data_IF_521123291846
#
_entry.id   IF_521123291846
#
_cell.length_a   1.000
_cell.length_b   1.000
_cell.length_c   1.000
_cell.angle_alpha   90.00
_cell.angle_beta   90.00
_cell.angle_gamma   90.00
#
_symmetry.space_group_name_H-M   'P 1'
#
loop_
_entity.id
_entity.type
_entity.pdbx_description
1 polymer ?
#
# COMPACT_ATOMS: atom_id res chain seq x y z
N UNK A 1 -18.53 6.42 1.44
CA UNK A 1 -17.75 6.04 0.90
C UNK A 1 -16.88 5.50 1.75
N UNK A 2 -15.92 4.63 1.69
CA UNK A 2 -15.37 3.78 2.90
C UNK A 2 -13.89 4.80 2.77
N UNK A 3 -13.73 5.67 3.97
CA UNK A 3 -12.20 6.11 4.31
C UNK A 3 -10.84 5.07 3.94
N UNK A 4 -9.61 5.67 3.56
CA UNK A 4 -8.48 5.31 3.41
C UNK A 4 -7.91 4.41 5.27
N UNK A 5 -8.09 5.00 6.53
CA UNK A 5 -8.09 4.94 7.51
C UNK A 5 -8.72 3.57 8.06
N UNK A 6 -10.03 3.43 7.60
CA UNK A 6 -11.30 2.90 8.23
C UNK A 6 -10.74 1.12 7.54
N UNK A 7 -10.74 1.31 6.31
CA UNK A 7 -9.98 0.13 5.12
C UNK A 7 -8.90 -0.44 5.73
N UNK A 8 -7.69 0.08 6.21
CA UNK A 8 -6.27 0.02 6.74
C UNK A 8 -6.58 -0.62 8.06
N UNK A 9 -7.23 -0.01 8.94
CA UNK A 9 -7.76 -0.31 10.28
C UNK A 9 -8.50 -2.01 10.53
N UNK A 10 -9.42 -1.96 9.46
CA UNK A 10 -10.40 -2.81 9.49
C UNK A 10 -9.94 -4.45 8.72
N UNK A 11 -8.91 -4.23 8.03
CA UNK A 11 -8.10 -5.15 7.65
C UNK A 11 -6.95 -5.41 8.03
N UNK A 12 -6.50 -5.07 9.16
CA UNK A 12 -5.11 -4.78 9.64
C UNK A 12 -4.13 -4.74 9.04
N UNK A 13 -3.79 -4.08 8.39
CA UNK A 13 -3.00 -3.38 7.38
C UNK A 13 -1.69 -3.17 7.30
N UNK A 14 -0.61 -3.36 6.82
CA UNK A 14 1.17 -2.89 6.82
C UNK A 14 1.29 -1.76 6.02
N UNK A 15 1.84 -0.84 6.80
CA UNK A 15 2.77 0.28 5.44
C UNK A 15 3.84 -0.09 5.65
N UNK A 16 4.45 0.44 4.27
CA UNK A 16 5.84 0.51 3.77
C UNK A 16 6.70 0.80 4.84
N UNK A 17 8.15 0.55 4.80
CA UNK A 17 9.14 0.94 5.81
C UNK A 17 10.10 1.76 4.59
N UNK A 18 10.99 1.98 5.01
CA UNK A 18 12.28 2.48 4.03
C UNK A 18 12.19 1.72 2.82
N UNK A 19 12.62 0.62 2.80
CA UNK A 19 12.36 -0.16 1.66
C UNK A 19 11.50 -0.23 0.93
N UNK A 20 10.30 -0.57 1.31
CA UNK A 20 9.32 -0.54 0.99
C UNK A 20 8.72 0.61 0.03
N UNK A 21 8.74 1.55 0.60
CA UNK A 21 7.78 2.87 0.40
C UNK A 21 8.16 3.39 -1.34
N UNK A 22 9.44 3.03 -1.95
CA UNK A 22 9.76 3.56 -2.75
C UNK A 22 9.17 2.77 -4.12
N UNK A 23 9.11 1.46 -3.34
CA UNK A 23 8.57 0.43 -4.13
C UNK A 23 6.68 0.68 -4.30
N UNK A 24 6.32 0.89 -3.34
CA UNK A 24 4.47 1.12 -3.39
C UNK A 24 4.77 2.76 -4.42
N UNK A 25 5.67 3.53 -4.19
CA UNK A 25 5.11 4.79 -4.75
C UNK A 25 5.82 4.35 -6.22
N UNK A 26 6.25 3.28 -6.66
CA UNK A 26 6.29 2.91 -7.88
C UNK A 26 5.91 2.11 -8.52
N UNK A 27 5.07 1.50 -7.96
CA UNK A 27 4.15 0.74 -7.96
C UNK A 27 2.44 0.96 -9.17
N UNK A 28 2.85 0.52 -10.64
CA UNK A 28 1.70 0.85 -11.71
C UNK A 28 1.17 -0.25 -11.68
N UNK A 29 -0.28 -0.32 -10.52
CA UNK A 29 -1.03 -1.63 -10.45
C UNK A 29 -2.08 -1.34 -11.75
N UNK A 30 -2.79 -2.34 -12.44
CA UNK A 30 -4.03 -1.57 -13.25
C UNK A 30 -5.17 -1.66 -12.53
N UNK A 31 -5.21 -2.66 -11.05
CA UNK A 31 -6.35 -2.66 -10.29
C UNK A 31 -6.37 -0.74 -9.77
N UNK A 32 -8.06 -0.47 -9.83
CA UNK A 32 -8.22 0.86 -8.60
C UNK A 32 -9.14 0.40 -7.53
N UNK A 33 -8.96 0.80 -6.54
CA UNK A 33 -9.81 0.63 -5.47
C UNK A 33 -10.87 1.93 -5.03
N UNK A 34 -11.45 1.71 -5.00
CA UNK A 34 -12.81 3.00 -4.49
C UNK A 34 -12.53 3.43 -3.19
N UNK A 35 -12.12 4.28 -2.68
CA UNK A 35 -11.97 4.56 -1.22
C UNK A 35 -11.74 6.43 -0.85
N UNK A 36 -12.34 6.89 0.04
CA UNK A 36 -11.91 8.33 0.37
C UNK A 36 -10.71 8.31 1.26
N UNK A 37 -10.02 9.35 0.73
CA UNK A 37 -9.21 10.04 1.49
C UNK A 37 -9.23 11.61 2.24
N UNK A 38 -9.68 10.89 3.29
CA UNK A 38 -10.05 12.67 4.03
C UNK A 38 -9.07 12.77 5.08
N UNK A 39 -9.04 13.70 6.12
CA UNK A 39 -7.72 14.78 6.74
C UNK A 39 -7.18 13.89 7.42
N UNK A 40 -8.32 12.48 8.49
CA UNK A 40 -7.42 11.89 9.22
C UNK A 40 -6.40 11.06 8.52
N UNK A 41 -7.00 10.49 7.26
CA UNK A 41 -6.16 9.55 6.41
C UNK A 41 -4.78 10.40 5.79
N UNK A 42 -5.02 11.43 5.66
CA UNK A 42 -4.20 12.08 5.04
C UNK A 42 -2.74 12.50 6.23
N UNK A 43 -3.50 12.70 7.40
CA UNK A 43 -2.65 13.11 8.75
C UNK A 43 -1.54 11.92 9.23
N UNK A 44 -2.72 10.82 9.32
CA UNK A 44 -1.69 9.25 9.42
C UNK A 44 -0.67 8.95 8.27
N UNK A 45 -1.40 9.20 7.20
CA UNK A 45 0.22 8.80 6.30
C UNK A 45 1.18 9.60 6.37
N UNK A 46 0.73 11.19 6.53
CA UNK A 46 1.89 11.64 6.56
C UNK A 46 3.11 11.53 7.45
N UNK A 47 2.25 11.00 9.11
CA UNK A 47 3.39 11.02 10.10
C UNK A 47 3.72 9.44 10.28
N UNK A 48 3.15 8.28 9.34
CA UNK A 48 4.02 7.09 9.57
C UNK A 48 4.77 6.72 8.53
N UNK A 49 4.48 7.63 7.14
CA UNK A 49 5.32 7.30 5.99
C UNK A 49 6.88 8.56 5.97
N UNK A 50 7.49 7.84 5.43
CA UNK A 50 9.07 8.59 5.92
C UNK A 50 9.24 9.36 4.24
N UNK A 51 8.11 10.45 4.00
CA UNK A 51 8.24 10.95 2.78
C UNK A 51 9.40 12.72 2.76
N UNK A 52 9.93 12.23 2.34
CA UNK A 52 11.03 13.36 2.18
C UNK A 52 10.44 14.78 1.56
N UNK A 53 10.28 15.59 1.56
CA UNK A 53 9.63 16.98 1.38
C UNK A 53 8.02 17.18 1.12
N UNK A 54 7.62 17.97 0.16
CA UNK A 54 6.33 18.10 0.31
C UNK A 54 5.56 17.42 -0.82
N UNK A 55 4.69 16.52 -0.13
CA UNK A 55 3.98 15.66 -0.92
C UNK A 55 2.63 15.93 -1.44
N UNK A 56 2.51 15.84 -3.13
CA UNK A 56 0.86 16.09 -3.86
C UNK A 56 -0.05 15.16 -3.38
N UNK A 57 -1.29 15.54 -3.40
CA UNK A 57 -2.41 14.92 -3.30
C UNK A 57 -2.83 14.02 -3.92
N UNK A 58 -2.68 14.04 -4.88
CA UNK A 58 -2.46 12.77 -6.58
C UNK A 58 -1.83 11.76 -5.97
N UNK A 59 -0.27 12.19 -5.54
CA UNK A 59 0.45 11.12 -5.61
C UNK A 59 -0.02 10.45 -4.09
N UNK A 60 0.25 11.32 -2.94
CA UNK A 60 -0.42 10.93 -1.89
C UNK A 60 -1.80 9.65 -1.64
N UNK A 61 -2.94 9.98 -2.59
CA UNK A 61 -3.61 9.21 -2.99
C UNK A 61 -3.46 8.14 -3.55
N UNK A 62 -1.98 8.02 -4.88
CA UNK A 62 -1.83 6.85 -5.16
C UNK A 62 -1.24 5.71 -4.33
N UNK A 63 -0.45 6.22 -3.54
CA UNK A 63 0.24 5.31 -2.45
C UNK A 63 -0.64 4.98 -1.17
N UNK A 64 -1.57 5.94 -1.08
CA UNK A 64 -2.80 5.53 -0.22
C UNK A 64 -3.29 3.69 -0.96
N UNK A 65 -4.06 4.18 -2.25
CA UNK A 65 -4.56 3.16 -3.39
C UNK A 65 -3.55 1.56 -3.24
N UNK A 66 -2.40 2.25 -3.47
CA UNK A 66 -1.11 1.04 -3.82
C UNK A 66 -1.03 0.10 -2.16
N UNK A 67 -1.01 1.03 -0.88
CA UNK A 67 -0.79 0.11 0.12
C UNK A 67 -2.38 -0.79 0.16
N UNK A 68 -3.21 -0.17 -0.10
CA UNK A 68 -4.44 -1.32 -0.03
C UNK A 68 -4.19 -2.32 -0.95
N UNK A 69 -4.02 -2.08 -2.12
CA UNK A 69 -3.60 -3.22 -3.46
C UNK A 69 -2.82 -4.26 -2.60
N UNK A 70 -1.41 -3.53 -2.48
CA UNK A 70 -0.44 -4.49 -2.08
C UNK A 70 -1.04 -5.55 -0.48
N UNK A 71 -1.80 -4.90 -0.04
CA UNK A 71 -1.59 -5.47 1.24
C UNK A 71 -2.76 -6.68 0.80
N UNK A 72 -3.83 -6.48 -0.15
CA UNK A 72 -4.54 -7.78 -0.83
C UNK A 72 -4.13 -8.42 -1.58
N UNK A 73 -2.74 -8.34 -2.28
CA UNK A 73 -2.03 -9.28 -2.81
C UNK A 73 -1.36 -10.37 -1.88
N UNK A 74 -1.74 -11.71 -2.01
CA UNK A 74 -1.08 -12.59 -1.41
C UNK A 74 -0.22 -13.72 -2.19
N UNK A 75 1.38 -13.69 -1.55
CA UNK A 75 2.18 -14.36 -2.85
C UNK A 75 1.61 -16.11 -2.61
N UNK A 76 1.67 -16.34 -3.81
CA UNK A 76 0.86 -17.86 -4.23
C UNK A 76 2.09 -19.24 -3.01
N UNK A 77 3.10 -18.96 -2.69
CA UNK A 77 3.69 -20.40 -1.88
C UNK A 77 3.75 -20.16 -0.46
N UNK A 78 3.85 -19.00 0.31
CA UNK A 78 3.91 -18.29 1.44
C UNK A 78 2.80 -17.83 2.08
N UNK A 79 1.68 -17.29 1.45
CA UNK A 79 0.47 -16.44 1.68
C UNK A 79 0.87 -15.28 2.15
N UNK A 80 2.17 -14.59 2.17
CA UNK A 80 2.59 -12.99 2.62
C UNK A 80 1.95 -12.24 1.88
N UNK A 81 1.29 -11.05 2.43
CA UNK A 81 0.90 -10.05 1.25
C UNK A 81 2.51 -9.48 0.92
N UNK A 82 2.04 -8.84 -0.46
CA UNK A 82 2.55 -8.42 -1.06
C UNK A 82 3.81 -7.31 -0.53
N UNK A 83 3.21 -6.19 0.45
CA UNK A 83 3.50 -5.23 0.83
C UNK A 83 4.72 -5.59 2.04
N UNK A 84 4.38 -6.73 2.91
CA UNK A 84 5.23 -7.60 3.58
C UNK A 84 6.77 -7.86 2.98
N UNK A 85 6.62 -8.59 1.72
CA UNK A 85 7.93 -8.96 1.08
C UNK A 85 8.72 -7.64 0.24
N UNK A 86 7.66 -6.32 0.14
CA UNK A 86 8.66 -5.33 -0.46
C UNK A 86 9.01 -4.33 0.66
N UNK A 87 8.71 -4.65 1.64
CA UNK A 87 9.42 -4.06 3.53
C UNK A 87 10.88 -5.15 3.53
N UNK A 88 10.85 -6.54 3.16
CA UNK A 88 12.12 -6.98 2.81
C UNK A 88 13.20 -6.19 2.12
N UNK A 89 14.47 -6.26 2.78
CA UNK A 89 15.59 -5.36 2.11
C UNK A 89 16.06 -6.60 0.53
N UNK A 90 15.54 -7.51 0.18
CA UNK A 90 15.64 -8.00 -0.87
C UNK A 90 14.62 -7.99 -1.14
N UNK A 91 13.92 -7.43 -2.43
CA UNK A 91 12.12 -7.78 -2.93
C UNK A 91 12.65 -8.44 -4.12
N UNK A 92 12.07 -9.67 -4.52
CA UNK A 92 12.74 -10.04 -5.84
C UNK A 92 11.56 -10.96 -6.94
N UNK A 93 10.37 -10.82 -6.30
CA UNK A 93 9.48 -11.07 -6.47
C UNK A 93 8.66 -10.73 -7.90
N UNK A 94 8.27 -11.42 -8.91
CA UNK A 94 7.68 -11.07 -10.18
C UNK A 94 6.20 -11.14 -9.98
N UNK A 95 5.49 -9.78 -10.10
CA UNK A 95 3.82 -9.58 -9.80
C UNK A 95 3.57 -10.83 -10.05
N UNK A 96 3.50 -11.76 -10.94
CA UNK A 96 2.51 -12.94 -11.48
C UNK A 96 2.96 -14.24 -10.27
N UNK A 97 3.71 -13.47 -9.52
CA UNK A 97 4.03 -14.39 -7.72
C UNK A 97 2.56 -14.20 -7.07
N UNK A 98 1.62 -13.42 -7.54
CA UNK A 98 1.12 -13.00 -6.24
C UNK A 98 -0.33 -13.17 -6.95
N UNK A 99 -1.38 -13.27 -6.02
CA UNK A 99 -3.05 -13.22 -6.32
C UNK A 99 -3.78 -12.23 -5.34
N UNK A 100 -4.56 -11.43 -6.63
CA UNK A 100 -5.43 -10.70 -5.60
C UNK A 100 -6.50 -11.15 -4.74
N UNK A 101 -6.87 -11.24 -3.87
CA UNK A 101 -7.56 -11.54 -2.68
C UNK A 101 -8.40 -10.62 -2.78
N UNK A 102 -9.77 -10.33 -3.40
CA UNK A 102 -11.32 -9.78 -2.92
C UNK A 102 -11.66 -10.22 -1.63
N UNK A 103 -11.60 -9.85 -0.53
CA UNK A 103 -12.80 -10.05 0.64
C UNK A 103 -14.09 -9.41 0.06
#
# INVERSE_FOLDING_TARGET
MTTFLNIYTAESMILPNNYGLARVQRCNHPLSVSFELDEDSIEFLKNNLKIDGSIYMPTLKKIAENIIILNREIHFSNGEARISLMNLANYNYLPTSFNYTTH
#
